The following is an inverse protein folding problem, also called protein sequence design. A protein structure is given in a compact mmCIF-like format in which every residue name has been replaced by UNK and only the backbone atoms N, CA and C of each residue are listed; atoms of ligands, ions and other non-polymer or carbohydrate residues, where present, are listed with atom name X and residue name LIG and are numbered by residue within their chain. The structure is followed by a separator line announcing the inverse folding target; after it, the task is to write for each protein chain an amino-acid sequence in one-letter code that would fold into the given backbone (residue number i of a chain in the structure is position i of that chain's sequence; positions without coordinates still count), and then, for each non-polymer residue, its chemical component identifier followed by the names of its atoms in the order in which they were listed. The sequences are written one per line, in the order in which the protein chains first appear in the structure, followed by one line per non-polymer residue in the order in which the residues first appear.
data_IF_040993767384
#
_entry.id   IF_040993767384
#
_cell.length_a   1.000
_cell.length_b   1.000
_cell.length_c   1.000
_cell.angle_alpha   90.00
_cell.angle_beta   90.00
_cell.angle_gamma   90.00
#
_symmetry.space_group_name_H-M   'P 1'
#
loop_
_entity.id
_entity.type
_entity.pdbx_description
1 polymer ?
#
# COMPACT_ATOMS: atom_id res chain seq x y z
N UNK A 1 12.28 -19.50 37.56
CA UNK A 1 11.45 -18.94 38.42
C UNK A 1 11.44 -17.37 37.65
N UNK A 2 10.68 -16.65 36.87
CA UNK A 2 10.48 -15.09 36.49
C UNK A 2 9.65 -14.67 37.67
N UNK A 3 10.42 -13.58 38.02
CA UNK A 3 9.69 -12.81 38.93
C UNK A 3 8.65 -11.63 38.63
N UNK A 4 7.59 -11.96 38.99
CA UNK A 4 6.36 -11.01 38.24
C UNK A 4 7.16 -9.65 38.85
N UNK A 5 6.72 -8.54 37.46
CA UNK A 5 6.74 -7.43 37.66
C UNK A 5 5.90 -6.11 38.85
N UNK A 6 6.87 -5.69 39.18
CA UNK A 6 6.69 -4.65 40.41
C UNK A 6 5.44 -4.06 40.06
N UNK A 7 4.72 -3.95 41.19
CA UNK A 7 3.06 -3.06 40.94
C UNK A 7 3.09 -1.58 39.85
N UNK A 8 5.05 -1.12 40.35
CA UNK A 8 4.89 0.15 39.25
C UNK A 8 5.49 0.06 38.29
N UNK A 9 5.65 -0.89 37.99
CA UNK A 9 6.39 -1.37 36.35
C UNK A 9 4.84 -2.19 35.93
N UNK A 10 3.76 -2.20 36.26
CA UNK A 10 2.50 -2.99 35.59
C UNK A 10 1.95 -1.21 35.27
N UNK A 11 1.89 -0.65 36.38
CA UNK A 11 1.00 0.68 35.80
C UNK A 11 1.82 1.37 35.03
N UNK A 12 3.14 1.55 34.63
CA UNK A 12 3.87 2.38 33.87
C UNK A 12 3.16 1.81 32.37
N UNK A 13 3.18 0.57 32.44
CA UNK A 13 2.88 -0.34 31.01
C UNK A 13 1.31 0.06 31.05
N UNK A 14 0.73 -0.02 31.78
CA UNK A 14 -0.94 0.11 32.19
C UNK A 14 -1.02 1.42 31.43
N UNK A 15 -0.70 2.48 31.53
CA UNK A 15 -0.15 4.05 31.44
C UNK A 15 0.13 3.92 29.94
N UNK A 16 0.96 3.56 29.39
CA UNK A 16 1.61 3.73 28.11
C UNK A 16 0.33 2.84 27.30
N UNK A 17 -0.17 1.84 27.75
CA UNK A 17 -1.26 1.23 27.14
C UNK A 17 -2.57 2.10 27.06
N UNK A 18 -2.58 2.75 27.95
CA UNK A 18 -3.82 3.69 27.92
C UNK A 18 -3.67 5.16 26.98
N UNK A 19 -2.62 5.47 26.91
CA UNK A 19 -2.18 6.59 25.89
C UNK A 19 -2.49 6.22 24.39
N UNK A 20 -1.48 5.01 23.97
CA UNK A 20 -1.85 4.46 23.13
C UNK A 20 -3.13 4.66 22.57
N UNK A 21 -3.82 3.67 23.48
CA UNK A 21 -5.45 3.28 23.43
C UNK A 21 -6.16 5.33 23.86
N UNK A 22 -5.67 5.93 24.05
CA UNK A 22 -6.53 7.35 23.80
C UNK A 22 -6.14 7.99 22.61
N UNK A 23 -4.43 7.97 22.10
CA UNK A 23 -4.39 8.03 20.66
C UNK A 23 -4.93 7.54 19.48
N UNK A 24 -5.33 6.54 19.89
CA UNK A 24 -6.38 5.70 19.08
C UNK A 24 -7.84 5.53 18.89
N UNK A 25 -8.56 6.15 20.08
CA UNK A 25 -9.79 6.10 20.42
C UNK A 25 -10.10 7.72 20.02
N UNK A 26 -9.47 8.52 20.47
CA UNK A 26 -9.97 10.03 20.34
C UNK A 26 -9.16 10.49 18.68
N UNK A 27 -9.04 9.88 18.15
CA UNK A 27 -8.16 10.18 16.78
C UNK A 27 -9.81 10.82 16.10
N UNK A 28 -9.88 11.96 15.75
CA UNK A 28 -11.42 12.37 15.19
C UNK A 28 -10.33 13.06 13.80
N UNK A 29 -10.69 12.15 12.82
CA UNK A 29 -10.34 13.05 11.30
C UNK A 29 -8.70 12.43 11.43
N UNK A 30 -8.49 13.09 10.49
CA UNK A 30 -6.71 13.03 9.95
C UNK A 30 -5.19 13.10 10.27
N UNK A 31 -5.89 12.64 11.92
CA UNK A 31 -4.83 13.36 13.29
C UNK A 31 -4.21 11.92 13.42
N UNK A 32 -4.30 10.85 13.24
CA UNK A 32 -3.63 9.83 13.35
C UNK A 32 -1.56 9.76 13.08
N UNK A 33 -0.95 9.62 14.44
CA UNK A 33 0.31 10.41 13.82
C UNK A 33 1.23 9.63 13.50
N UNK A 34 0.84 8.21 14.40
CA UNK A 34 1.64 6.75 13.89
C UNK A 34 0.77 5.79 13.39
N UNK A 35 1.63 5.11 12.38
CA UNK A 35 0.88 3.81 11.71
C UNK A 35 0.95 2.81 12.65
N UNK A 36 -0.62 2.39 12.93
CA UNK A 36 -0.40 1.28 13.59
C UNK A 36 -0.02 -0.72 13.11
N UNK A 37 0.64 -0.36 12.07
CA UNK A 37 1.40 -1.56 11.10
C UNK A 37 2.79 -1.21 10.89
N UNK A 38 3.10 -0.22 10.21
CA UNK A 38 4.38 -0.14 10.30
C UNK A 38 5.54 0.83 11.41
N UNK A 39 4.37 1.50 12.29
CA UNK A 39 4.44 2.41 13.45
C UNK A 39 5.27 3.23 13.31
N UNK A 40 5.53 3.97 12.06
CA UNK A 40 5.83 4.92 11.07
C UNK A 40 5.26 6.46 11.70
N UNK A 41 5.95 7.28 11.78
CA UNK A 41 5.14 8.68 12.16
C UNK A 41 4.89 9.62 11.47
N UNK A 42 3.81 10.05 11.00
CA UNK A 42 3.43 10.94 9.97
C UNK A 42 4.71 12.18 9.71
N UNK A 43 5.24 12.49 10.74
CA UNK A 43 6.54 14.20 10.57
C UNK A 43 7.64 13.59 10.35
N UNK A 44 7.63 12.11 10.14
CA UNK A 44 9.19 11.71 9.92
C UNK A 44 9.50 11.04 8.52
N UNK A 45 8.04 11.04 7.86
CA UNK A 45 8.18 10.91 5.93
C UNK A 45 7.37 11.11 5.19
N UNK A 46 6.48 12.22 5.71
CA UNK A 46 5.10 12.85 4.71
C UNK A 46 4.20 11.66 4.20
N UNK A 47 4.48 10.74 4.61
CA UNK A 47 2.95 9.82 4.51
C UNK A 47 1.93 9.92 5.02
N UNK A 48 0.90 9.89 4.88
CA UNK A 48 -0.32 10.15 4.70
C UNK A 48 -0.86 9.24 5.66
N UNK A 49 -1.97 9.42 6.85
CA UNK A 49 -1.94 8.38 7.92
C UNK A 49 -3.24 8.74 8.28
N UNK A 50 -4.05 7.76 7.61
CA UNK A 50 -5.53 8.11 7.82
C UNK A 50 -5.82 7.08 8.93
N UNK A 51 -6.85 7.41 9.82
CA UNK A 51 -7.61 6.57 11.17
C UNK A 51 -8.86 6.63 11.07
N UNK A 52 -9.12 5.12 11.39
CA UNK A 52 -10.50 4.41 11.77
C UNK A 52 -10.61 4.17 13.19
N UNK A 53 -11.56 3.53 12.99
CA UNK A 53 -11.86 3.23 14.13
C UNK A 53 -10.76 2.36 14.89
N UNK A 54 -10.21 2.72 15.98
CA UNK A 54 -9.17 1.52 16.50
C UNK A 54 -7.55 1.86 15.71
N UNK A 55 -7.50 1.97 14.76
CA UNK A 55 -6.87 1.67 14.06
C UNK A 55 -5.75 2.77 13.14
N UNK A 56 -4.84 2.96 12.50
CA UNK A 56 -4.33 4.05 12.01
C UNK A 56 -3.77 3.25 10.63
N UNK A 57 -3.44 3.66 9.59
CA UNK A 57 -2.64 2.90 8.18
C UNK A 57 -2.43 4.15 7.55
N UNK A 58 -0.72 4.04 7.06
CA UNK A 58 -0.46 5.15 6.07
C UNK A 58 -0.31 4.34 4.79
N UNK A 59 -0.04 5.23 3.82
CA UNK A 59 -0.46 4.97 2.71
C UNK A 59 0.62 4.05 1.97
N UNK A 60 1.61 3.54 2.50
CA UNK A 60 2.29 2.65 2.34
C UNK A 60 2.19 1.07 2.67
N UNK A 61 1.29 0.80 4.31
CA UNK A 61 1.06 -0.22 4.87
C UNK A 61 -0.42 -0.52 4.23
N UNK A 62 -1.20 0.47 3.42
CA UNK A 62 -2.68 0.18 2.64
C UNK A 62 -1.67 -0.22 1.68
N UNK A 63 -1.00 0.12 0.82
CA UNK A 63 -0.25 -0.24 -0.53
C UNK A 63 0.15 -1.90 -0.64
N UNK A 64 0.56 -2.40 0.64
CA UNK A 64 1.52 -3.58 0.83
C UNK A 64 -0.09 -4.22 1.11
N UNK A 65 -0.82 -3.89 2.08
CA UNK A 65 -2.09 -4.60 2.19
C UNK A 65 -3.34 -5.33 1.39
N UNK A 66 -3.24 -4.43 0.27
CA UNK A 66 -4.05 -4.31 -1.52
C UNK A 66 -3.22 -5.27 -1.93
N UNK A 67 -1.90 -5.00 -2.31
CA UNK A 67 -0.83 -5.98 -3.15
C UNK A 67 -0.90 -7.10 -2.86
N UNK A 68 -0.92 -7.69 -1.27
CA UNK A 68 -0.99 -8.67 -0.72
C UNK A 68 -2.35 -9.31 -1.02
N UNK A 69 -3.53 -8.97 -0.93
CA UNK A 69 -5.12 -9.78 -0.91
C UNK A 69 -4.95 -9.64 -2.55
N UNK A 70 -4.76 -8.83 -3.32
CA UNK A 70 -4.81 -9.35 -5.00
C UNK A 70 -3.80 -10.48 -5.29
N UNK A 71 -2.34 -10.55 -4.88
CA UNK A 71 -1.66 -11.70 -5.30
C UNK A 71 -2.27 -13.01 -4.68
N UNK A 72 -2.52 -13.19 -3.72
CA UNK A 72 -3.20 -14.46 -3.22
C UNK A 72 -4.35 -14.93 -4.31
N UNK A 73 -4.17 -14.06 -5.13
CA UNK A 73 -5.62 -14.65 -6.19
C UNK A 73 -5.53 -14.91 -7.56
N UNK A 74 -3.81 -14.95 -7.44
CA UNK A 74 -2.96 -15.00 -8.55
C UNK A 74 -2.25 -17.02 -8.33
N UNK A 75 -2.61 -17.70 -9.78
CA UNK A 75 -1.81 -18.73 -10.31
C UNK A 75 -0.09 -18.70 -10.05
N UNK A 76 0.27 -20.26 -9.92
CA UNK A 76 1.83 -20.20 -9.49
C UNK A 76 2.60 -19.25 -10.94
N UNK A 77 3.45 -18.66 -10.47
CA UNK A 77 4.47 -17.98 -11.19
C UNK A 77 5.57 -19.30 -12.13
N UNK A 78 5.39 -18.59 -13.12
CA UNK A 78 6.31 -19.60 -14.64
C UNK A 78 7.66 -19.36 -14.08
N UNK A 79 8.54 -20.21 -14.36
CA UNK A 79 9.91 -21.02 -14.35
C UNK A 79 10.78 -19.87 -15.38
N UNK A 80 11.33 -18.48 -14.93
CA UNK A 80 11.66 -18.28 -15.11
C UNK A 80 11.25 -16.79 -15.48
N UNK A 81 10.82 -16.92 -14.58
CA UNK A 81 9.92 -15.41 -13.69
C UNK A 81 10.06 -15.35 -12.69
N UNK A 82 9.89 -13.73 -12.18
CA UNK A 82 9.39 -13.37 -10.69
C UNK A 82 7.73 -12.45 -10.94
N UNK A 83 7.02 -12.94 -9.85
CA UNK A 83 6.02 -12.13 -9.84
C UNK A 83 6.09 -10.96 -8.93
N UNK A 84 5.93 -10.04 -9.16
CA UNK A 84 5.55 -9.04 -8.91
C UNK A 84 4.72 -7.80 -8.95
N UNK A 85 4.24 -6.39 -8.15
CA UNK A 85 3.32 -6.27 -7.78
C UNK A 85 3.39 -4.76 -8.00
N UNK A 86 2.73 -4.27 -8.75
CA UNK A 86 3.10 -2.62 -8.94
C UNK A 86 1.97 -1.78 -8.07
N UNK A 87 1.86 -0.90 -7.66
CA UNK A 87 0.99 -0.49 -7.02
C UNK A 87 0.83 1.47 -6.68
N UNK A 88 -0.08 1.68 -7.22
CA UNK A 88 -0.12 3.07 -7.47
C UNK A 88 -1.09 3.91 -7.22
N UNK A 89 -1.36 5.08 -6.00
CA UNK A 89 -2.40 5.79 -5.40
C UNK A 89 -2.58 6.80 -5.34
N UNK A 90 -1.80 7.65 -6.30
CA UNK A 90 -2.72 8.93 -7.18
C UNK A 90 -3.85 8.85 -8.25
N UNK A 91 -4.07 8.18 -8.49
CA UNK A 91 -5.56 8.21 -9.47
C UNK A 91 -6.30 8.81 -9.25
N UNK A 92 -6.42 9.73 -10.02
CA UNK A 92 -8.08 10.49 -9.73
C UNK A 92 -9.50 9.43 -9.36
N UNK A 93 -10.32 10.28 -8.45
CA UNK A 93 -10.97 9.34 -7.94
C UNK A 93 -12.26 8.87 -8.80
N UNK A 94 -12.24 8.65 -10.30
CA UNK A 94 -13.22 7.56 -10.93
C UNK A 94 -12.60 7.70 -11.95
N UNK A 95 -11.63 6.27 -12.27
CA UNK A 95 -11.96 5.24 -13.65
C UNK A 95 -12.64 5.49 -14.13
N UNK A 96 -13.53 6.13 -14.79
CA UNK A 96 -15.19 6.59 -15.06
C UNK A 96 -14.97 4.91 -15.73
N UNK A 97 -16.26 4.14 -15.98
CA UNK A 97 -16.30 2.81 -16.50
C UNK A 97 -15.91 2.88 -18.18
N UNK A 98 -15.46 3.92 -19.20
CA UNK A 98 -14.71 3.99 -19.97
C UNK A 98 -13.47 3.72 -20.13
N UNK A 99 -12.78 4.76 -19.02
CA UNK A 99 -11.31 4.52 -19.08
C UNK A 99 -11.09 2.68 -18.02
N UNK A 100 -12.06 2.31 -17.40
CA UNK A 100 -11.46 0.70 -17.03
C UNK A 100 -11.45 -0.26 -18.16
N UNK A 101 -11.91 0.27 -19.37
CA UNK A 101 -12.10 -0.72 -20.53
C UNK A 101 -10.90 -0.39 -20.98
N UNK A 102 -10.13 1.16 -21.63
CA UNK A 102 -8.55 0.51 -21.81
C UNK A 102 -7.88 -0.05 -21.06
N UNK A 103 -8.21 0.26 -19.36
CA UNK A 103 -6.77 -0.12 -18.70
C UNK A 103 -6.24 -1.32 -18.95
N UNK A 104 -7.11 -2.10 -19.06
CA UNK A 104 -6.44 -3.82 -18.97
C UNK A 104 -5.23 -3.74 -20.36
N UNK A 105 -5.77 -2.79 -21.38
CA UNK A 105 -4.94 -2.75 -22.70
C UNK A 105 -3.88 -2.34 -22.60
N UNK A 106 -4.00 -1.08 -21.73
CA UNK A 106 -3.07 0.16 -21.42
C UNK A 106 -1.63 -0.67 -20.69
N UNK A 107 -2.21 -1.53 -19.48
CA UNK A 107 -1.34 -2.01 -18.19
C UNK A 107 -0.53 -3.09 -19.08
N UNK A 108 -1.18 -3.73 -20.27
CA UNK A 108 -0.45 -4.77 -20.92
C UNK A 108 0.14 -4.25 -21.69
N UNK A 109 0.41 -3.07 -22.39
CA UNK A 109 1.40 -2.30 -23.57
C UNK A 109 2.53 -1.83 -22.44
N UNK A 110 2.43 -1.67 -20.92
CA UNK A 110 3.24 -0.55 -20.09
C UNK A 110 4.28 -2.44 -20.27
N UNK A 111 3.27 -3.20 -19.33
CA UNK A 111 4.33 -4.56 -19.09
C UNK A 111 4.99 -4.75 -20.65
N UNK A 112 4.44 -5.12 -21.05
CA UNK A 112 4.96 -5.55 -22.68
C UNK A 112 6.31 -4.56 -23.27
N UNK A 113 5.96 -3.43 -22.65
CA UNK A 113 7.25 -2.27 -23.40
C UNK A 113 8.62 -3.05 -22.19
N UNK A 114 8.45 -3.18 -20.63
CA UNK A 114 9.12 -4.04 -20.20
C UNK A 114 9.33 -5.20 -19.84
N UNK A 115 9.14 -6.03 -21.25
CA UNK A 115 9.47 -7.38 -21.34
C UNK A 115 8.77 -8.22 -20.08
N UNK A 116 7.62 -7.62 -19.59
CA UNK A 116 6.64 -8.25 -18.35
C UNK A 116 4.95 -9.00 -18.94
N UNK A 117 4.86 -9.71 -18.31
CA UNK A 117 3.46 -10.20 -18.79
C UNK A 117 2.55 -9.19 -17.87
N UNK A 118 1.24 -8.56 -18.01
CA UNK A 118 0.38 -8.52 -17.28
C UNK A 118 -0.48 -9.81 -17.11
N UNK A 119 -0.58 -9.68 -15.46
CA UNK A 119 -1.30 -10.94 -15.06
C UNK A 119 -2.88 -10.55 -14.78
N UNK A 120 -2.89 -9.61 -14.07
CA UNK A 120 -4.38 -9.10 -13.44
C UNK A 120 -4.24 -7.68 -12.94
N UNK A 121 -5.22 -6.89 -12.49
CA UNK A 121 -5.00 -5.73 -11.80
C UNK A 121 -6.10 -5.37 -10.76
N UNK A 122 -6.50 -4.34 -10.18
CA UNK A 122 -7.12 -4.58 -9.31
C UNK A 122 -7.47 -2.91 -8.90
N UNK A 123 -8.54 -2.34 -8.79
CA UNK A 123 -8.61 -0.75 -8.40
C UNK A 123 -9.19 -0.68 -7.35
N UNK A 124 -9.07 0.28 -6.37
CA UNK A 124 -10.17 0.12 -5.10
C UNK A 124 -10.22 2.13 -4.57
N UNK A 125 -11.63 2.10 -4.68
CA UNK A 125 -11.70 3.74 -4.24
C UNK A 125 -11.26 3.88 -2.58
N UNK A 126 -10.28 4.84 -3.07
CA UNK A 126 -10.04 5.35 -1.70
C UNK A 126 -10.94 6.57 -0.97
N UNK A 127 -11.13 6.54 0.25
CA UNK A 127 -12.11 7.12 0.97
C UNK A 127 -11.33 8.62 1.96
N UNK A 128 -11.36 9.78 1.86
CA UNK A 128 -10.49 10.65 2.83
C UNK A 128 -9.58 11.27 2.32
N UNK A 129 -8.38 11.19 2.96
CA UNK A 129 -6.95 11.73 2.04
C UNK A 129 -6.30 10.24 1.29
N UNK A 130 -6.95 8.77 1.18
CA UNK A 130 -6.34 8.08 0.47
C UNK A 130 -6.90 8.16 -0.60
N UNK A 131 -6.00 8.81 -1.92
CA UNK A 131 -6.47 8.62 -2.75
C UNK A 131 -7.30 7.40 -3.19
N UNK A 132 -7.70 7.45 -5.45
CA UNK A 132 -7.78 5.97 -5.24
C UNK A 132 -6.55 5.52 -5.31
N UNK A 133 -6.53 3.97 -5.84
CA UNK A 133 -5.41 3.14 -6.44
C UNK A 133 -5.42 1.82 -7.15
N UNK A 134 -4.66 2.25 -8.11
CA UNK A 134 -4.86 0.68 -8.85
C UNK A 134 -3.08 -0.51 -8.42
N UNK A 135 -3.58 -1.77 -8.03
CA UNK A 135 -2.56 -2.61 -8.44
C UNK A 135 -2.20 -3.00 -9.36
N UNK A 136 -1.41 -3.27 -9.81
CA UNK A 136 -0.97 -4.24 -11.35
C UNK A 136 -0.18 -5.39 -10.58
N UNK A 137 -0.89 -6.40 -11.13
CA UNK A 137 0.25 -7.61 -11.23
C UNK A 137 0.81 -7.79 -12.18
N UNK A 138 2.34 -8.27 -12.44
CA UNK A 138 3.28 -8.87 -13.70
C UNK A 138 4.04 -10.05 -13.17
N UNK A 139 4.37 -11.11 -14.24
CA UNK A 139 5.21 -11.81 -14.34
C UNK A 139 6.54 -10.92 -14.83
N UNK A 140 7.85 -10.56 -14.04
CA UNK A 140 8.85 -9.92 -14.72
C UNK A 140 9.77 -10.95 -14.85
N UNK A 141 10.97 -10.60 -15.89
CA UNK A 141 11.77 -11.63 -16.39
C UNK A 141 12.66 -11.68 -14.56
N UNK A 142 12.80 -13.21 -14.53
CA UNK A 142 14.12 -13.35 -13.64
C UNK A 142 15.31 -12.62 -13.76
N UNK A 143 15.56 -12.56 -12.52
CA UNK A 143 16.84 -11.51 -12.11
C UNK A 143 16.53 -9.75 -12.40
N UNK A 144 15.64 -9.56 -12.93
CA UNK A 144 14.71 -8.39 -13.01
C UNK A 144 15.22 -7.36 -11.51
N UNK A 145 15.47 -6.22 -11.43
CA UNK A 145 15.88 -5.64 -10.31
C UNK A 145 14.09 -4.89 -10.04
N UNK A 146 13.85 -5.21 -9.26
CA UNK A 146 12.37 -5.37 -9.08
C UNK A 146 11.56 -3.69 -8.79
N UNK A 147 12.36 -2.98 -7.28
CA UNK A 147 12.49 -2.14 -7.28
C UNK A 147 12.38 -0.59 -8.57
N UNK A 148 13.69 -1.22 -9.31
CA UNK A 148 13.40 -0.29 -11.00
C UNK A 148 12.68 -0.52 -11.99
N UNK A 149 12.35 -1.53 -11.92
CA UNK A 149 11.21 -1.94 -12.96
C UNK A 149 9.77 -1.42 -12.30
N UNK A 150 9.65 -1.59 -11.22
CA UNK A 150 8.41 -0.82 -10.07
C UNK A 150 8.11 0.78 -10.73
N UNK A 151 9.22 1.30 -10.88
CA UNK A 151 9.53 2.62 -10.88
C UNK A 151 9.11 3.22 -12.49
N UNK A 152 9.94 2.35 -13.26
CA UNK A 152 10.22 2.66 -15.08
C UNK A 152 8.23 1.95 -14.82
N UNK A 153 7.40 1.35 -14.48
CA UNK A 153 6.34 1.30 -15.34
C UNK A 153 5.26 2.08 -14.61
N UNK A 154 5.32 2.68 -13.27
CA UNK A 154 4.75 3.58 -12.44
C UNK A 154 4.89 5.13 -13.72
N UNK A 155 6.22 5.31 -14.35
CA UNK A 155 6.28 6.77 -15.06
C UNK A 155 5.84 5.74 -16.43
N UNK A 156 6.08 4.81 -17.07
CA UNK A 156 5.34 4.61 -18.33
C UNK A 156 4.10 5.02 -18.39
N UNK A 157 2.92 4.55 -17.27
CA UNK A 157 1.78 4.21 -17.29
C UNK A 157 0.99 5.92 -17.10
N UNK A 158 1.87 6.36 -16.32
CA UNK A 158 1.45 7.99 -15.61
C UNK A 158 1.96 9.35 -16.59
N UNK A 159 2.54 8.71 -17.37
CA UNK A 159 3.89 9.46 -17.74
C UNK A 159 4.18 10.84 -17.06
N UNK A 160 4.94 11.66 -17.76
CA UNK A 160 5.54 12.85 -16.77
C UNK A 160 4.59 13.46 -16.02
N UNK A 161 3.33 13.34 -15.95
CA UNK A 161 2.40 14.30 -15.13
C UNK A 161 3.07 14.09 -13.55
N UNK A 162 4.13 13.94 -13.22
CA UNK A 162 5.01 14.11 -11.58
C UNK A 162 5.85 14.96 -11.87
N UNK A 163 6.38 15.60 -12.67
CA UNK A 163 7.46 16.61 -13.16
C UNK A 163 6.66 18.19 -12.85
#
# INVERSE_FOLDING_TARGET
MGKSPGWRERLRSARQLLRGAGVTLLGRGDDAVVCSFCGRDRHVTGCDIVAGPGVAICESCASLAVSYAHSQKLGPVPEGRTGDVVAMFEFPATLLPPHRVSLDDDLASCAGELSCELISWGYFCGEGRVGDGLSVHIHAPAGANLPLLRESFRRLYLGDALD
#
